data_IF_487196133475
#
_entry.id   IF_487196133475
#
_cell.length_a   1.000
_cell.length_b   1.000
_cell.length_c   1.000
_cell.angle_alpha   90.00
_cell.angle_beta   90.00
_cell.angle_gamma   90.00
#
_symmetry.space_group_name_H-M   'P 1'
#
loop_
_entity.id
_entity.type
_entity.pdbx_description
1 polymer ?
#
# COMPACT_ATOMS: atom_id res chain seq x y z
N UNK A 1 -30.48 4.96 9.38
CA UNK A 1 -28.57 4.14 9.25
C UNK A 1 -28.04 5.00 9.46
N UNK A 2 -26.96 5.46 10.16
CA UNK A 2 -25.76 6.26 10.23
C UNK A 2 -25.07 6.41 9.40
N UNK A 3 -24.80 6.87 8.50
CA UNK A 3 -23.44 6.75 7.34
C UNK A 3 -22.28 6.74 7.28
N UNK A 4 -22.50 5.67 8.78
CA UNK A 4 -20.97 5.46 9.07
C UNK A 4 -20.24 4.73 8.22
N UNK A 5 -18.45 4.90 7.28
CA UNK A 5 -17.99 4.26 6.65
C UNK A 5 -17.61 3.00 7.51
N UNK A 6 -17.41 2.03 6.52
CA UNK A 6 -16.15 1.28 6.91
C UNK A 6 -14.88 1.51 7.85
N UNK A 7 -13.80 2.36 6.95
CA UNK A 7 -12.89 2.95 7.16
C UNK A 7 -12.99 3.60 8.86
N UNK A 8 -14.12 4.18 9.28
CA UNK A 8 -14.68 4.73 10.93
C UNK A 8 -14.67 3.41 11.71
N UNK A 9 -15.18 2.55 11.22
CA UNK A 9 -15.23 1.55 11.86
C UNK A 9 -13.85 0.84 12.71
N UNK A 10 -12.68 0.85 11.58
CA UNK A 10 -11.44 0.37 11.80
C UNK A 10 -10.62 1.52 12.31
N UNK A 11 -11.01 2.67 12.47
CA UNK A 11 -10.39 4.06 12.64
C UNK A 11 -10.48 3.70 14.40
N UNK A 12 -12.13 3.36 14.84
CA UNK A 12 -12.23 3.49 16.03
C UNK A 12 -12.22 2.00 16.88
N UNK A 13 -11.76 0.79 16.22
CA UNK A 13 -10.90 -0.20 16.54
C UNK A 13 -9.29 0.22 16.81
N UNK A 14 -8.73 1.24 16.22
CA UNK A 14 -7.49 1.58 16.77
C UNK A 14 -6.21 0.72 16.02
N UNK A 15 -7.03 0.46 13.89
CA UNK A 15 -6.16 -0.14 13.47
C UNK A 15 -5.23 1.07 13.12
N UNK A 16 -4.09 0.77 12.83
CA UNK A 16 -2.69 1.74 12.72
C UNK A 16 -3.02 2.05 11.22
N UNK A 17 -3.18 1.26 10.34
CA UNK A 17 -3.16 2.22 8.94
C UNK A 17 -4.09 1.08 7.98
N UNK A 18 -4.93 1.80 7.54
CA UNK A 18 -6.11 1.11 6.97
C UNK A 18 -6.02 1.27 4.98
N UNK A 19 -5.73 0.29 4.38
CA UNK A 19 -6.11 0.48 2.77
C UNK A 19 -7.13 0.44 2.23
N UNK A 20 -7.48 0.88 1.45
CA UNK A 20 -8.81 1.14 0.40
C UNK A 20 -9.19 1.12 -0.56
N UNK A 21 -9.79 1.35 -1.33
CA UNK A 21 -10.16 2.02 -2.83
C UNK A 21 -11.57 3.19 -2.36
N UNK A 22 -11.23 4.41 -3.13
CA UNK A 22 -12.38 5.66 -2.95
C UNK A 22 -13.76 5.03 -4.07
N UNK A 23 -13.49 4.48 -4.79
CA UNK A 23 -14.00 3.76 -5.65
C UNK A 23 -13.95 2.22 -6.34
N UNK A 24 -15.24 2.05 -7.20
CA UNK A 24 -15.05 0.71 -7.57
C UNK A 24 -13.96 0.52 -8.29
N UNK A 25 -13.44 -0.41 -8.32
CA UNK A 25 -12.32 -1.24 -9.39
C UNK A 25 -12.23 -2.52 -9.99
N UNK A 26 -11.62 -2.91 -11.18
CA UNK A 26 -11.77 -4.10 -11.73
C UNK A 26 -10.89 -4.97 -10.96
N UNK A 27 -11.23 -6.62 -10.62
CA UNK A 27 -11.01 -6.87 -10.19
C UNK A 27 -9.36 -7.55 -11.04
N UNK A 28 -9.51 -7.96 -11.75
CA UNK A 28 -7.84 -7.93 -12.68
C UNK A 28 -6.82 -6.76 -12.90
N UNK A 29 -7.36 -5.58 -12.53
CA UNK A 29 -6.23 -4.43 -12.55
C UNK A 29 -6.38 -4.54 -10.43
N UNK A 30 -6.90 -4.49 -9.91
CA UNK A 30 -6.65 -4.74 -8.44
C UNK A 30 -5.64 -5.79 -7.63
N UNK A 31 -6.04 -6.64 -8.31
CA UNK A 31 -4.73 -7.83 -8.10
C UNK A 31 -3.72 -8.19 -8.48
N UNK A 32 -3.95 -6.97 -9.67
CA UNK A 32 -2.14 -6.45 -10.18
C UNK A 32 -1.22 -5.66 -9.35
N UNK A 33 -2.32 -4.78 -8.73
CA UNK A 33 -2.03 -4.19 -7.98
C UNK A 33 -1.60 -4.37 -6.56
N UNK A 34 -2.30 -5.31 -6.08
CA UNK A 34 -2.00 -6.04 -4.90
C UNK A 34 -1.12 -6.96 -5.05
N UNK A 35 -0.75 -7.71 -5.69
CA UNK A 35 0.03 -8.10 -6.28
C UNK A 35 1.91 -7.93 -5.84
N UNK A 36 1.59 -6.58 -7.09
CA UNK A 36 2.51 -5.75 -7.51
C UNK A 36 2.91 -4.97 -5.04
N UNK A 37 2.41 -4.52 -4.71
CA UNK A 37 1.99 -4.36 -3.37
C UNK A 37 2.93 -5.27 -2.61
N UNK A 38 2.61 -6.41 -2.30
CA UNK A 38 3.02 -7.51 -1.75
C UNK A 38 4.37 -7.85 -2.25
N UNK A 39 5.05 -8.00 -3.71
CA UNK A 39 6.15 -8.33 -3.74
C UNK A 39 7.00 -7.31 -3.41
N UNK A 40 6.56 -6.12 -3.56
CA UNK A 40 7.21 -4.85 -3.04
C UNK A 40 7.43 -4.83 -1.59
N UNK A 41 6.32 -5.10 -0.95
CA UNK A 41 6.47 -5.16 0.66
C UNK A 41 7.31 -6.33 1.51
N UNK A 42 7.40 -7.63 0.65
CA UNK A 42 7.97 -8.56 1.74
C UNK A 42 8.99 -9.39 0.34
N UNK A 43 9.03 -9.33 -0.84
CA UNK A 43 10.03 -9.48 -1.61
C UNK A 43 11.22 -9.20 -1.68
N UNK A 44 12.14 -10.35 -1.09
CA UNK A 44 13.47 -9.65 -0.50
C UNK A 44 14.80 -8.95 -2.28
N UNK A 45 14.30 -9.08 -3.25
CA UNK A 45 14.54 -8.00 -4.35
C UNK A 45 15.23 -6.69 -4.31
N UNK A 46 16.16 -6.32 -3.25
CA UNK A 46 17.28 -6.28 -4.27
C UNK A 46 17.27 -4.80 -4.88
N UNK A 47 16.30 -3.69 -5.06
CA UNK A 47 16.28 -2.55 -6.07
C UNK A 47 15.72 -1.49 -5.58
N UNK A 48 16.23 -0.49 -5.11
CA UNK A 48 15.84 0.93 -4.59
C UNK A 48 15.14 0.66 -3.29
N UNK A 49 15.54 1.14 -2.07
CA UNK A 49 15.76 1.64 -0.81
C UNK A 49 16.50 3.00 -1.68
N UNK A 50 15.37 4.35 -0.88
CA UNK A 50 15.76 5.61 -0.95
C UNK A 50 16.56 6.22 0.26
N UNK A 51 17.99 5.95 0.27
CA UNK A 51 18.77 7.13 1.09
C UNK A 51 19.14 6.15 2.92
N UNK A 52 19.99 5.54 2.75
CA UNK A 52 20.36 5.40 4.21
C UNK A 52 21.97 4.71 3.95
N UNK A 53 22.97 5.52 3.45
CA UNK A 53 24.53 4.84 3.84
C UNK A 53 24.45 4.27 4.80
N UNK A 54 25.48 3.46 4.91
CA UNK A 54 26.36 2.34 5.64
C UNK A 54 25.62 1.37 5.87
N UNK A 55 26.13 -0.06 5.74
CA UNK A 55 26.12 -0.71 6.86
C UNK A 55 24.93 -1.88 7.35
N UNK A 56 24.69 -3.02 7.07
CA UNK A 56 24.02 -3.82 7.84
C UNK A 56 22.73 -4.11 8.35
N UNK A 57 22.12 -2.68 8.35
CA UNK A 57 20.34 -2.52 8.78
C UNK A 57 19.42 -3.31 7.68
N UNK A 58 18.00 -3.77 8.53
CA UNK A 58 17.29 -4.25 7.98
C UNK A 58 16.81 -3.80 6.93
N UNK A 59 16.07 -4.35 5.52
CA UNK A 59 15.53 -2.90 4.90
C UNK A 59 13.93 -3.35 4.79
N UNK A 60 13.92 -2.14 5.94
CA UNK A 60 12.67 -1.55 6.34
C UNK A 60 11.86 -1.26 4.76
N UNK A 61 10.85 -1.39 4.54
CA UNK A 61 9.59 -1.21 3.61
C UNK A 61 8.66 -0.64 4.03
N UNK A 62 8.36 0.87 3.91
CA UNK A 62 7.68 1.55 4.55
C UNK A 62 6.60 1.17 3.26
N UNK A 63 5.13 0.95 4.08
CA UNK A 63 3.61 0.92 3.16
C UNK A 63 3.71 1.73 1.61
N UNK A 64 3.64 3.09 2.10
CA UNK A 64 3.17 3.84 1.20
C UNK A 64 3.81 3.74 0.40
N UNK A 65 5.23 4.04 0.72
CA UNK A 65 5.98 3.60 -0.37
C UNK A 65 6.06 2.62 -1.58
N UNK A 66 5.72 1.56 -0.82
CA UNK A 66 5.19 -0.06 -2.56
C UNK A 66 3.99 0.50 -2.51
N UNK A 67 2.96 1.45 -2.09
CA UNK A 67 1.89 1.66 -3.20
C UNK A 67 1.71 2.65 -4.44
N UNK A 68 3.08 3.55 -3.56
CA UNK A 68 3.07 4.29 -4.69
C UNK A 68 3.57 3.85 -5.94
N UNK A 69 4.60 2.93 -5.69
CA UNK A 69 5.47 1.72 -6.85
C UNK A 69 4.03 0.79 -6.97
N UNK A 70 3.40 0.29 -6.57
CA UNK A 70 2.13 -0.78 -7.61
C UNK A 70 1.71 -0.09 -8.06
N UNK A 71 1.22 1.09 -7.98
CA UNK A 71 0.60 1.97 -9.37
C UNK A 71 1.05 2.15 -10.37
N UNK A 72 2.43 1.60 -10.59
CA UNK A 72 3.11 1.38 -11.98
C UNK A 72 2.76 0.58 -12.72
N UNK A 73 2.84 -0.35 -12.20
CA UNK A 73 2.09 -2.24 -12.72
C UNK A 73 0.31 -2.16 -13.07
N UNK A 74 -0.18 -1.21 -12.60
CA UNK A 74 -1.78 -1.09 -13.09
C UNK A 74 -1.77 -0.70 -15.06
N UNK A 75 -2.73 -1.25 -15.49
CA UNK A 75 -2.84 -1.01 -17.08
C UNK A 75 -3.44 0.43 -16.88
N UNK A 76 -4.27 0.84 -16.12
CA UNK A 76 -5.03 1.77 -15.61
C UNK A 76 -4.84 2.71 -14.57
N UNK A 77 -3.52 3.29 -14.73
CA UNK A 77 -3.36 4.36 -13.21
C UNK A 77 -3.58 4.95 -12.72
N UNK A 78 -4.98 5.69 -13.26
CA UNK A 78 -5.52 6.89 -13.08
C UNK A 78 -7.18 6.54 -12.33
N UNK A 79 -7.35 5.32 -13.04
CA UNK A 79 -8.85 4.84 -13.08
C UNK A 79 -8.59 3.71 -11.86
N UNK A 80 -7.35 2.67 -11.44
CA UNK A 80 -7.41 1.94 -10.50
C UNK A 80 -6.40 2.26 -9.43
N UNK A 81 -5.33 2.79 -10.13
CA UNK A 81 -4.32 3.19 -9.13
C UNK A 81 -4.27 4.42 -8.47
N UNK A 82 -5.27 5.52 -8.74
CA UNK A 82 -5.44 6.36 -7.88
C UNK A 82 -6.34 6.28 -7.14
N UNK A 83 -7.14 4.98 -7.56
CA UNK A 83 -8.11 4.89 -6.28
C UNK A 83 -8.10 4.12 -5.07
N UNK A 84 -6.77 3.72 -5.06
CA UNK A 84 -6.17 3.18 -3.19
C UNK A 84 -5.34 4.16 -3.09
N UNK A 85 -5.73 4.11 -1.41
CA UNK A 85 -5.54 4.93 -0.27
C UNK A 85 -5.18 4.38 0.92
N UNK A 86 -4.50 4.79 1.97
CA UNK A 86 -4.05 4.69 3.27
C UNK A 86 -4.21 5.89 4.35
N UNK A 87 -5.41 5.57 4.91
CA UNK A 87 -5.97 5.98 6.45
C UNK A 87 -4.89 5.71 7.62
N UNK A 88 -4.38 6.50 8.35
CA UNK A 88 -3.54 6.39 9.81
C UNK A 88 -1.87 6.36 9.50
N UNK A 89 -1.09 6.23 10.32
CA UNK A 89 -0.04 5.90 9.92
C UNK A 89 0.86 5.12 9.36
N UNK A 90 2.51 5.86 8.65
CA UNK A 90 3.09 5.15 8.07
C UNK A 90 4.17 3.64 8.56
N UNK A 91 2.98 2.35 8.00
CA UNK A 91 3.41 1.33 8.50
C UNK A 91 4.64 0.69 7.83
N UNK A 92 5.78 -0.17 8.18
CA UNK A 92 6.78 -0.23 7.38
C UNK A 92 6.77 -1.73 7.89
N UNK A 93 6.67 -2.77 6.93
CA UNK A 93 6.99 -4.26 6.57
C UNK A 93 8.14 -4.64 7.27
N UNK A 94 8.67 -5.01 8.12
CA UNK A 94 9.96 -5.85 8.45
C UNK A 94 9.67 -7.47 8.13
N UNK A 95 10.55 -7.63 7.38
CA UNK A 95 11.27 -8.88 6.41
C UNK A 95 11.55 -9.97 7.95
#
# INVERSE_FOLDING_TARGET
MDGKSSVYDYTVAQCPSIVGCLWTVTDGEIDRYFMALVDLCFSSDANRTLTGTDGTDSRLRVLVEAMHRAKSRCKLPYLTGASVVSYGIPVIAME
#
